data_IF_860255964861
#
_entry.id   IF_860255964861
#
_cell.length_a   1.000
_cell.length_b   1.000
_cell.length_c   1.000
_cell.angle_alpha   90.00
_cell.angle_beta   90.00
_cell.angle_gamma   90.00
#
_symmetry.space_group_name_H-M   'P 1'
#
loop_
_entity.id
_entity.type
_entity.pdbx_description
1 polymer ?
#
# COMPACT_ATOMS: atom_id res chain seq x y z
N UNK A 1 6.16 -51.64 2.18
CA UNK A 1 4.44 -51.51 2.81
C UNK A 1 4.30 -51.40 4.20
N UNK A 2 4.37 -50.34 5.14
CA UNK A 2 3.81 -50.27 6.36
C UNK A 2 2.43 -49.29 6.45
N UNK A 3 1.25 -49.22 6.83
CA UNK A 3 0.25 -48.41 6.51
C UNK A 3 0.27 -47.10 7.32
N UNK A 4 -0.51 -45.99 6.79
CA UNK A 4 -0.55 -44.81 7.75
C UNK A 4 -2.01 -44.49 8.01
N UNK A 5 -2.28 -44.25 8.94
CA UNK A 5 -3.90 -44.87 9.46
C UNK A 5 -4.08 -43.55 10.59
N UNK A 6 -4.10 -42.10 10.14
CA UNK A 6 -4.33 -40.82 9.99
C UNK A 6 -5.58 -40.46 11.02
N UNK A 7 -5.62 -40.72 12.53
CA UNK A 7 -6.31 -39.86 13.18
C UNK A 7 -6.51 -38.62 13.02
N UNK A 8 -7.29 -38.15 12.53
CA UNK A 8 -8.29 -36.69 12.30
C UNK A 8 -9.03 -36.84 13.70
N UNK A 9 -8.26 -35.63 14.04
CA UNK A 9 -9.15 -35.13 15.21
C UNK A 9 -9.44 -33.88 15.11
N UNK A 10 -10.95 -33.56 14.93
CA UNK A 10 -11.82 -32.13 15.17
C UNK A 10 -10.85 -31.05 15.64
N UNK A 11 -10.13 -30.71 14.18
CA UNK A 11 -9.56 -29.33 14.57
C UNK A 11 -10.37 -28.65 13.50
N UNK A 12 -10.86 -28.57 12.05
CA UNK A 12 -11.65 -28.30 10.82
C UNK A 12 -12.33 -27.56 11.69
N UNK A 13 -13.56 -27.82 12.45
CA UNK A 13 -14.73 -27.18 12.84
C UNK A 13 -14.58 -26.23 13.51
N UNK A 14 -13.27 -25.54 14.10
CA UNK A 14 -12.82 -24.15 14.81
C UNK A 14 -12.25 -23.33 13.52
N UNK A 15 -11.56 -23.84 12.92
CA UNK A 15 -11.08 -22.85 11.82
C UNK A 15 -12.14 -22.58 10.79
N UNK A 16 -12.93 -23.33 10.36
CA UNK A 16 -13.68 -23.18 9.30
C UNK A 16 -14.86 -22.36 10.11
N UNK A 17 -15.03 -22.14 11.25
CA UNK A 17 -16.21 -21.43 12.13
C UNK A 17 -15.83 -19.85 11.92
N UNK A 18 -14.50 -19.70 12.32
CA UNK A 18 -13.68 -18.23 12.01
C UNK A 18 -13.21 -17.51 10.56
N UNK A 19 -13.00 -18.89 9.55
CA UNK A 19 -13.15 -18.76 8.07
C UNK A 19 -14.44 -17.68 7.65
N UNK A 20 -15.52 -18.79 7.97
CA UNK A 20 -17.09 -18.23 7.76
C UNK A 20 -17.51 -17.13 8.06
N UNK A 21 -16.85 -16.62 9.37
CA UNK A 21 -17.51 -15.41 10.35
C UNK A 21 -16.37 -14.23 9.84
N UNK A 22 -15.19 -14.26 8.94
CA UNK A 22 -14.60 -13.22 8.57
C UNK A 22 -14.90 -12.92 6.84
N UNK A 23 -15.53 -14.29 6.51
CA UNK A 23 -15.62 -13.97 4.90
C UNK A 23 -17.70 -13.06 4.76
N UNK A 24 -18.41 -13.59 6.37
CA UNK A 24 -19.35 -12.88 6.59
C UNK A 24 -19.38 -11.34 6.57
N UNK A 25 -18.28 -10.91 7.82
CA UNK A 25 -17.91 -9.47 7.91
C UNK A 25 -17.59 -8.62 6.43
N UNK A 26 -16.54 -9.56 5.59
CA UNK A 26 -16.11 -8.73 4.78
C UNK A 26 -17.13 -8.34 3.60
N UNK A 27 -18.13 -9.82 3.76
CA UNK A 27 -19.31 -9.53 2.55
C UNK A 27 -20.64 -8.05 3.13
N UNK A 28 -20.47 -8.18 4.39
CA UNK A 28 -21.42 -7.27 5.27
C UNK A 28 -20.07 -5.87 4.83
N UNK A 29 -19.60 -5.45 5.11
CA UNK A 29 -18.46 -4.52 4.82
C UNK A 29 -18.97 -3.80 3.27
N UNK A 30 -18.93 -5.43 1.92
CA UNK A 30 -18.54 -4.79 1.14
C UNK A 30 -20.30 -4.55 0.53
N UNK A 31 -21.15 -4.88 1.38
CA UNK A 31 -22.44 -4.56 1.31
C UNK A 31 -22.84 -2.67 1.56
N UNK A 32 -22.32 -2.98 2.73
CA UNK A 32 -22.60 -1.46 3.66
C UNK A 32 -21.43 -0.22 2.79
N UNK A 33 -20.56 -0.68 2.04
CA UNK A 33 -19.62 0.35 1.27
C UNK A 33 -20.48 0.22 0.00
N UNK A 34 -20.89 -0.41 -0.69
CA UNK A 34 -21.62 -0.09 -2.02
C UNK A 34 -22.93 0.30 -1.47
N UNK A 35 -23.14 0.03 -0.71
CA UNK A 35 -24.99 1.28 0.18
C UNK A 35 -24.93 2.40 -0.05
N UNK A 36 -23.53 2.81 0.66
CA UNK A 36 -22.65 4.07 1.04
C UNK A 36 -22.30 4.87 -0.21
N UNK A 37 -21.72 3.87 -1.54
CA UNK A 37 -21.35 4.56 -2.36
C UNK A 37 -22.39 4.49 -3.52
N UNK A 38 -23.71 3.92 -3.73
CA UNK A 38 -25.21 4.16 -3.93
C UNK A 38 -25.54 5.35 -3.57
N UNK A 39 -25.35 6.18 -1.79
CA UNK A 39 -25.91 7.19 -1.89
C UNK A 39 -25.01 8.35 -1.89
N UNK A 40 -23.55 8.52 -1.66
CA UNK A 40 -22.47 9.11 -2.00
C UNK A 40 -21.64 9.16 -3.37
N UNK A 41 -22.50 8.92 -4.16
CA UNK A 41 -21.33 8.89 -5.05
C UNK A 41 -20.88 10.06 -6.16
N UNK A 42 -19.44 9.40 -6.04
CA UNK A 42 -18.72 10.63 -6.43
C UNK A 42 -18.81 11.23 -8.06
N UNK A 43 -19.20 10.39 -8.88
CA UNK A 43 -20.14 10.67 -9.87
C UNK A 43 -21.12 11.15 -10.38
N UNK A 44 -21.83 11.95 -9.19
CA UNK A 44 -23.09 12.23 -9.07
C UNK A 44 -22.94 13.32 -10.23
N UNK A 45 -23.03 13.70 -11.86
CA UNK A 45 -22.80 14.29 -13.06
C UNK A 45 -24.41 15.22 -13.25
N UNK A 46 -25.20 14.93 -11.88
CA UNK A 46 -26.80 16.06 -12.26
C UNK A 46 -26.36 17.57 -11.71
N UNK A 47 -25.46 17.58 -10.09
CA UNK A 47 -25.98 19.22 -9.36
C UNK A 47 -24.62 19.76 -9.84
N UNK A 48 -23.26 19.48 -10.23
CA UNK A 48 -22.01 19.79 -9.96
C UNK A 48 -21.48 21.21 -11.42
N UNK A 49 -22.01 22.41 -11.43
CA UNK A 49 -21.47 23.10 -12.03
C UNK A 49 -20.29 23.65 -11.55
N UNK A 50 -19.03 22.78 -11.08
CA UNK A 50 -17.74 23.05 -10.82
C UNK A 50 -16.95 21.37 -10.76
N UNK A 51 -15.83 21.14 -11.01
CA UNK A 51 -15.03 20.56 -11.50
C UNK A 51 -14.47 19.87 -10.57
N UNK A 52 -14.23 19.04 -10.15
CA UNK A 52 -13.80 18.22 -9.04
C UNK A 52 -12.51 16.87 -9.17
N UNK A 53 -11.27 17.53 -8.85
CA UNK A 53 -10.40 16.28 -8.89
C UNK A 53 -10.77 15.08 -8.14
N UNK A 54 -11.15 13.92 -8.79
CA UNK A 54 -11.78 12.84 -7.99
C UNK A 54 -10.71 11.71 -7.06
N UNK A 55 -8.96 12.16 -7.79
CA UNK A 55 -7.90 11.81 -7.05
C UNK A 55 -8.23 12.66 -5.58
N UNK A 56 -8.69 13.85 -5.19
CA UNK A 56 -7.79 14.38 -4.29
C UNK A 56 -9.70 15.32 -3.79
N UNK A 57 -10.41 15.26 -4.17
CA UNK A 57 -12.00 15.72 -3.79
C UNK A 57 -11.86 17.35 -4.23
N UNK A 58 -11.16 17.41 -4.73
CA UNK A 58 -10.98 18.93 -4.28
C UNK A 58 -11.88 19.70 -5.77
N UNK A 59 -12.52 20.20 -5.06
CA UNK A 59 -13.54 21.36 -6.48
C UNK A 59 -12.65 22.52 -6.45
N UNK A 60 -12.77 22.33 -8.06
CA UNK A 60 -12.09 23.71 -9.19
C UNK A 60 -12.79 24.81 -9.03
N UNK A 61 -12.02 26.35 -9.02
CA UNK A 61 -13.07 27.70 -8.61
C UNK A 61 -13.16 27.76 -10.42
N UNK A 62 -13.49 29.08 -10.45
CA UNK A 62 -14.51 29.53 -11.28
C UNK A 62 -13.43 29.47 -12.95
N UNK A 63 -12.00 29.53 -12.27
CA UNK A 63 -11.49 30.08 -13.18
C UNK A 63 -10.87 28.85 -14.18
N UNK A 64 -11.05 27.48 -13.58
CA UNK A 64 -10.25 26.45 -14.07
C UNK A 64 -11.06 26.10 -15.33
N UNK A 65 -10.39 25.47 -16.21
CA UNK A 65 -11.12 25.27 -17.31
C UNK A 65 -10.18 23.66 -17.93
N UNK A 66 -9.90 23.16 -17.44
CA UNK A 66 -9.06 21.34 -17.38
C UNK A 66 -9.80 20.53 -18.42
N UNK A 67 -11.20 20.80 -17.61
CA UNK A 67 -11.62 19.74 -18.45
C UNK A 67 -11.83 20.36 -20.56
N UNK A 68 -11.80 21.59 -20.55
CA UNK A 68 -11.99 21.84 -22.12
C UNK A 68 -10.36 22.03 -22.80
N UNK A 69 -9.76 21.34 -22.01
CA UNK A 69 -8.24 21.54 -22.68
C UNK A 69 -7.64 21.11 -24.11
N UNK A 70 -8.58 19.70 -24.47
CA UNK A 70 -8.76 19.56 -26.08
C UNK A 70 -9.42 21.04 -26.62
N UNK A 71 -10.54 21.79 -26.80
CA UNK A 71 -10.87 22.54 -27.20
C UNK A 71 -9.91 24.00 -27.18
N UNK A 72 -9.28 24.11 -25.64
CA UNK A 72 -8.52 25.11 -26.05
C UNK A 72 -7.24 24.68 -26.58
N UNK A 73 -6.55 24.05 -26.74
CA UNK A 73 -5.36 23.09 -27.27
C UNK A 73 -5.53 23.27 -28.51
N UNK A 74 -6.73 22.98 -29.62
CA UNK A 74 -7.14 23.10 -30.69
C UNK A 74 -7.54 24.52 -31.30
N UNK A 75 -7.81 25.57 -30.40
CA UNK A 75 -8.21 26.75 -30.84
C UNK A 75 -6.44 27.20 -30.27
N UNK A 76 -5.56 26.64 -29.89
CA UNK A 76 -3.88 27.46 -29.58
C UNK A 76 -3.63 26.56 -31.40
N UNK A 77 -3.43 25.98 -31.10
CA UNK A 77 -2.97 25.24 -32.35
C UNK A 77 -3.34 25.87 -34.03
N UNK A 78 -4.59 25.96 -34.19
CA UNK A 78 -4.59 26.94 -35.03
C UNK A 78 -4.40 28.31 -35.47
N UNK A 79 -4.23 29.14 -34.50
CA UNK A 79 -3.49 30.18 -34.23
C UNK A 79 -1.31 29.89 -34.31
N UNK A 80 -1.59 28.96 -34.47
CA UNK A 80 0.18 28.46 -34.50
C UNK A 80 0.33 28.01 -36.26
N UNK A 81 -0.84 27.36 -36.87
CA UNK A 81 -0.79 27.07 -38.24
C UNK A 81 -0.47 28.03 -39.46
N UNK A 82 0.24 27.93 -39.86
CA UNK A 82 0.97 28.54 -41.19
C UNK A 82 1.83 29.83 -40.88
N UNK A 83 1.65 29.93 -39.29
CA UNK A 83 2.96 31.07 -38.96
C UNK A 83 4.42 30.78 -38.62
N UNK A 84 5.60 31.45 -38.62
CA UNK A 84 6.56 31.36 -38.94
C UNK A 84 7.07 31.49 -36.90
N UNK A 85 7.85 30.48 -36.67
CA UNK A 85 7.96 30.58 -35.48
C UNK A 85 8.95 31.23 -34.40
N UNK A 86 9.18 33.06 -35.71
CA UNK A 86 9.63 33.95 -34.82
C UNK A 86 8.07 34.83 -34.50
N UNK A 87 7.23 34.72 -35.35
CA UNK A 87 5.83 35.18 -35.47
C UNK A 87 4.68 34.91 -34.36
N UNK A 88 5.12 33.04 -33.96
CA UNK A 88 4.49 32.66 -32.78
C UNK A 88 4.23 33.31 -31.51
N UNK A 89 2.92 33.40 -30.92
CA UNK A 89 3.16 34.82 -29.56
C UNK A 89 2.14 33.42 -28.76
N UNK A 90 3.01 33.12 -27.66
CA UNK A 90 2.28 32.44 -26.73
C UNK A 90 1.83 33.22 -25.79
N UNK A 91 0.78 33.08 -25.59
CA UNK A 91 0.02 34.01 -24.41
C UNK A 91 -0.34 33.37 -23.17
N UNK A 92 -0.20 33.81 -21.69
CA UNK A 92 -0.37 33.10 -20.69
C UNK A 92 -1.93 32.61 -20.37
N UNK A 93 -2.87 33.56 -21.25
CA UNK A 93 -4.06 33.55 -20.89
C UNK A 93 -4.87 32.73 -21.88
N UNK A 94 -3.72 31.91 -23.00
CA UNK A 94 -4.26 31.13 -23.88
C UNK A 94 -4.13 29.51 -23.66
N UNK A 95 -3.94 29.41 -22.34
CA UNK A 95 -3.46 28.17 -21.90
C UNK A 95 -4.40 27.72 -20.82
N UNK A 96 -4.41 26.23 -20.62
CA UNK A 96 -5.36 25.67 -19.66
C UNK A 96 -4.61 26.19 -18.38
N UNK A 97 -5.82 26.25 -17.67
CA UNK A 97 -5.60 26.75 -16.36
C UNK A 97 -6.45 25.28 -15.26
N UNK A 98 -4.91 24.40 -14.41
CA UNK A 98 -5.60 23.76 -13.58
C UNK A 98 -5.79 23.81 -12.48
N UNK A 99 -6.61 22.81 -12.22
CA UNK A 99 -7.34 22.92 -10.31
C UNK A 99 -6.16 22.85 -9.65
N UNK A 100 -4.73 22.68 -10.20
CA UNK A 100 -3.70 22.96 -9.17
C UNK A 100 -2.98 24.06 -8.94
N UNK A 101 -3.44 24.87 -10.03
CA UNK A 101 -2.94 26.43 -10.79
C UNK A 101 -3.87 27.27 -9.31
N UNK A 102 -5.29 26.80 -9.52
CA UNK A 102 -6.24 27.67 -8.24
C UNK A 102 -5.66 27.73 -7.01
N UNK A 103 -4.78 26.76 -6.19
CA UNK A 103 -4.94 26.36 -5.00
C UNK A 103 -3.72 26.85 -4.37
N UNK A 104 -3.70 27.56 -3.84
CA UNK A 104 -3.19 28.23 -2.69
C UNK A 104 -3.43 29.19 -1.78
N UNK A 105 -4.09 30.12 -2.49
CA UNK A 105 -4.42 31.43 -2.13
C UNK A 105 -5.72 31.13 -1.20
N UNK A 106 -5.64 31.94 0.33
CA UNK A 106 -7.04 32.59 0.62
C UNK A 106 -7.08 33.69 0.99
N UNK A 107 -7.83 34.49 1.04
CA UNK A 107 -8.26 36.18 1.27
C UNK A 107 -8.29 35.84 3.11
N UNK A 108 -6.91 36.64 3.81
CA UNK A 108 -7.14 37.19 4.91
C UNK A 108 -6.84 38.18 4.82
N UNK A 109 -8.30 38.35 6.07
CA UNK A 109 -8.35 40.66 6.02
C UNK A 109 -8.20 41.05 4.62
N UNK A 110 -9.14 40.74 3.26
CA UNK A 110 -8.88 41.68 1.82
C UNK A 110 -7.42 40.99 1.55
N UNK A 111 -6.30 40.28 1.85
CA UNK A 111 -5.02 40.10 1.46
C UNK A 111 -5.03 38.34 0.57
N UNK A 112 -4.75 38.50 -0.16
CA UNK A 112 -4.38 36.69 -0.87
C UNK A 112 -3.08 36.09 -0.27
N UNK A 113 -3.48 35.60 0.60
CA UNK A 113 -2.05 34.60 1.27
C UNK A 113 -2.17 33.26 0.46
N UNK A 114 -0.71 32.68 0.60
CA UNK A 114 -0.34 31.44 -0.04
C UNK A 114 -0.52 30.54 1.33
N UNK A 115 -1.15 29.75 1.31
CA UNK A 115 -1.53 28.89 2.27
C UNK A 115 -0.83 27.75 2.09
N UNK A 116 0.19 27.68 2.92
CA UNK A 116 0.95 25.64 2.62
C UNK A 116 0.76 25.56 3.85
N UNK A 117 -0.15 24.12 3.49
CA UNK A 117 -0.94 23.46 4.39
C UNK A 117 0.15 22.47 5.38
N UNK A 118 1.06 22.64 4.72
CA UNK A 118 2.31 21.35 5.70
C UNK A 118 2.70 22.33 6.45
N UNK A 119 3.35 23.59 6.36
CA UNK A 119 3.87 24.18 7.59
C UNK A 119 2.63 24.67 8.36
N UNK A 120 1.23 24.97 7.89
CA UNK A 120 0.25 24.96 8.72
C UNK A 120 -0.03 23.71 9.64
N UNK A 121 0.35 22.83 9.31
CA UNK A 121 0.13 21.30 9.69
C UNK A 121 1.15 21.12 11.10
N UNK A 122 2.09 21.78 10.64
CA UNK A 122 3.23 21.61 11.61
C UNK A 122 3.36 22.51 12.68
N UNK A 123 3.00 23.76 12.34
CA UNK A 123 2.23 24.94 13.29
C UNK A 123 1.67 24.39 14.39
N UNK A 124 0.62 23.75 13.88
CA UNK A 124 -0.48 23.04 14.49
C UNK A 124 -0.04 21.85 15.44
N UNK A 125 0.26 21.08 15.17
CA UNK A 125 1.35 20.32 16.12
C UNK A 125 2.25 20.46 17.26
N UNK A 126 2.69 21.36 16.72
CA UNK A 126 3.76 22.01 17.76
C UNK A 126 2.96 22.76 19.08
N UNK A 127 1.96 22.64 18.45
CA UNK A 127 0.72 23.48 19.86
C UNK A 127 0.28 22.67 20.58
N UNK A 128 -0.41 21.44 20.21
CA UNK A 128 -0.71 20.62 20.90
C UNK A 128 0.09 19.45 21.96
N UNK A 129 -0.64 20.01 23.06
CA UNK A 129 0.35 19.41 24.14
C UNK A 129 -0.16 18.27 24.94
N UNK A 130 -1.44 17.63 24.67
CA UNK A 130 -2.34 16.56 24.99
C UNK A 130 -3.16 15.63 24.36
N UNK A 131 -2.98 13.97 23.99
CA UNK A 131 -3.71 13.42 23.10
C UNK A 131 -5.09 13.73 22.55
N UNK A 132 -5.69 14.33 23.41
CA UNK A 132 -7.41 14.34 23.72
C UNK A 132 -7.69 15.55 22.70
N UNK A 133 -6.75 16.75 22.76
CA UNK A 133 -6.85 18.14 21.75
C UNK A 133 -6.45 17.42 19.97
N UNK A 134 -5.96 16.23 20.02
CA UNK A 134 -5.41 16.14 18.68
C UNK A 134 -6.83 15.44 17.71
N UNK A 135 -7.84 15.21 18.12
CA UNK A 135 -9.65 15.06 17.92
C UNK A 135 -10.07 16.40 16.96
N UNK A 136 -9.54 17.62 17.78
CA UNK A 136 -10.05 18.98 17.60
C UNK A 136 -9.63 19.61 16.71
N UNK A 137 -7.98 19.41 16.59
CA UNK A 137 -7.16 20.14 15.94
C UNK A 137 -7.57 19.32 14.22
N UNK A 138 -7.52 18.19 14.31
CA UNK A 138 -7.87 17.54 13.09
C UNK A 138 -8.97 17.06 12.36
N UNK A 139 -10.09 17.76 13.20
CA UNK A 139 -11.53 18.35 12.99
C UNK A 139 -11.09 19.24 11.92
N UNK A 140 -10.22 20.15 11.55
CA UNK A 140 -9.93 21.20 11.04
C UNK A 140 -9.09 20.29 10.13
N UNK A 141 -9.39 19.67 8.58
CA UNK A 141 -9.04 19.37 7.80
C UNK A 141 -7.63 19.79 6.86
N UNK A 142 -6.50 19.44 7.66
CA UNK A 142 -5.22 20.67 7.35
C UNK A 142 -4.47 20.07 6.53
N UNK A 143 -4.89 18.30 6.46
CA UNK A 143 -4.32 17.62 5.14
C UNK A 143 -5.30 16.53 4.41
N UNK A 144 -5.05 16.63 2.92
CA UNK A 144 -6.38 15.83 2.26
C UNK A 144 -5.78 14.21 2.90
N UNK A 145 -4.44 14.12 3.57
CA UNK A 145 -4.16 12.51 3.81
C UNK A 145 -2.97 13.06 4.79
N UNK A 146 -3.18 12.53 6.22
CA UNK A 146 -2.27 12.43 6.66
C UNK A 146 -0.58 11.99 6.38
N UNK A 147 -0.04 13.22 6.55
CA UNK A 147 1.84 13.12 5.89
C UNK A 147 2.42 12.13 7.04
N UNK A 148 1.84 11.61 8.24
CA UNK A 148 2.80 10.79 8.67
C UNK A 148 2.40 9.04 8.22
N UNK A 149 1.22 8.96 7.48
CA UNK A 149 1.07 7.85 6.99
C UNK A 149 0.93 7.73 5.55
N UNK A 150 1.30 8.98 4.74
CA UNK A 150 0.99 8.99 3.19
C UNK A 150 1.78 9.63 2.71
N UNK A 151 2.26 9.21 1.76
CA UNK A 151 3.25 10.23 0.83
C UNK A 151 3.24 9.73 -0.73
N UNK A 152 2.90 11.30 -1.23
CA UNK A 152 2.29 11.46 -2.50
C UNK A 152 1.36 10.63 -3.38
N UNK A 153 0.45 10.20 -2.20
CA UNK A 153 -0.89 10.12 -2.12
C UNK A 153 -0.95 8.21 -2.34
N UNK A 154 0.00 7.96 -1.62
CA UNK A 154 0.42 6.36 -1.59
C UNK A 154 0.17 6.40 -0.21
N UNK A 155 0.63 4.89 0.15
CA UNK A 155 0.69 4.29 2.57
C UNK A 155 2.03 4.65 2.06
N UNK A 156 2.92 5.44 2.93
CA UNK A 156 4.08 5.09 3.16
C UNK A 156 4.57 3.85 3.83
N UNK A 157 5.61 3.48 3.16
CA UNK A 157 6.68 2.03 3.58
C UNK A 157 6.28 2.23 5.20
N UNK A 158 6.08 0.57 5.34
CA UNK A 158 6.14 0.61 7.22
C UNK A 158 7.56 0.85 7.36
N UNK A 159 7.87 0.64 8.36
CA UNK A 159 9.17 0.74 9.34
C UNK A 159 9.48 -0.55 9.98
N UNK A 160 8.66 -1.50 9.91
CA UNK A 160 8.51 -2.62 10.42
C UNK A 160 10.21 -3.57 10.87
N UNK A 161 11.04 -3.57 10.10
CA UNK A 161 12.66 -3.93 10.99
C UNK A 161 12.80 -2.73 11.60
N UNK A 162 12.82 -1.68 11.65
CA UNK A 162 13.25 -0.61 12.80
C UNK A 162 12.29 -0.99 13.85
N UNK A 163 10.95 -1.29 14.07
CA UNK A 163 10.28 -1.42 15.13
C UNK A 163 10.33 -2.76 15.56
N UNK A 164 10.66 -3.65 14.86
CA UNK A 164 11.35 -4.98 15.31
C UNK A 164 12.28 -4.96 16.02
N UNK A 165 13.60 -4.13 15.71
CA UNK A 165 14.86 -3.60 16.35
C UNK A 165 14.53 -3.21 17.97
N UNK A 166 13.30 -2.59 17.74
CA UNK A 166 13.11 -1.44 19.41
C UNK A 166 12.63 -2.78 20.05
N UNK A 167 11.74 -3.40 19.67
CA UNK A 167 10.82 -4.68 20.82
C UNK A 167 12.15 -5.88 20.74
N UNK A 168 12.87 -6.08 20.23
CA UNK A 168 14.10 -7.08 20.43
C UNK A 168 14.79 -6.24 21.46
N UNK A 169 14.98 -4.87 21.37
CA UNK A 169 15.99 -4.25 22.19
C UNK A 169 15.52 -3.91 23.54
N UNK A 170 14.23 -4.14 23.97
CA UNK A 170 13.05 -3.85 24.77
C UNK A 170 13.03 -5.09 26.02
N UNK A 171 13.02 -6.72 25.24
CA UNK A 171 12.73 -8.21 25.92
C UNK A 171 14.29 -8.57 25.42
N UNK A 172 14.31 -8.97 26.84
CA UNK A 172 15.22 -9.93 27.50
C UNK A 172 14.64 -11.40 27.80
N UNK A 173 14.92 -12.12 26.47
CA UNK A 173 14.21 -13.07 25.89
C UNK A 173 14.91 -14.36 26.46
N UNK A 174 14.79 -14.58 27.97
CA UNK A 174 15.24 -16.13 28.38
C UNK A 174 14.11 -16.98 28.20
N UNK A 175 14.27 -17.84 27.02
CA UNK A 175 13.43 -18.97 26.63
C UNK A 175 13.80 -20.55 27.45
N UNK A 176 13.60 -20.27 28.55
CA UNK A 176 13.44 -22.11 28.79
C UNK A 176 12.43 -23.25 28.23
N UNK A 177 13.02 -23.20 27.15
CA UNK A 177 12.64 -24.27 26.21
C UNK A 177 12.13 -25.67 27.38
N UNK A 178 11.00 -26.18 27.33
CA UNK A 178 10.60 -27.37 28.26
C UNK A 178 10.73 -28.27 27.23
N UNK A 179 11.33 -29.41 27.27
CA UNK A 179 11.30 -30.59 26.73
C UNK A 179 10.49 -31.45 25.68
N UNK A 180 9.51 -30.94 25.89
CA UNK A 180 7.76 -31.25 24.88
C UNK A 180 7.90 -29.62 23.92
N UNK A 181 8.35 -28.99 23.74
CA UNK A 181 8.10 -28.00 22.39
C UNK A 181 7.72 -28.50 21.31
N UNK A 182 6.87 -27.83 21.19
CA UNK A 182 6.10 -27.81 19.32
C UNK A 182 6.66 -26.80 18.66
N UNK A 183 7.76 -26.51 17.54
CA UNK A 183 8.09 -25.52 17.02
C UNK A 183 7.07 -25.09 15.95
N UNK A 184 6.43 -23.72 15.41
CA UNK A 184 5.91 -23.65 14.15
C UNK A 184 6.88 -22.47 14.13
N UNK A 185 7.02 -22.95 12.39
CA UNK A 185 8.49 -21.76 11.64
C UNK A 185 7.40 -20.83 10.81
N UNK A 186 8.12 -19.85 10.09
CA UNK A 186 7.72 -19.21 9.50
C UNK A 186 8.43 -19.53 8.01
N UNK A 187 8.47 -19.86 7.02
CA UNK A 187 9.02 -20.31 5.75
C UNK A 187 9.86 -19.35 5.22
N UNK A 188 9.09 -17.90 4.93
CA UNK A 188 9.70 -17.09 4.49
C UNK A 188 11.18 -16.10 4.88
N UNK A 189 10.94 -16.78 6.42
CA UNK A 189 11.99 -16.01 7.22
C UNK A 189 13.47 -17.43 7.06
N UNK A 190 13.14 -18.42 7.13
CA UNK A 190 13.69 -19.52 7.40
C UNK A 190 14.74 -19.43 6.28
N UNK A 191 14.09 -19.37 4.47
CA UNK A 191 14.57 -19.61 3.39
C UNK A 191 15.71 -18.25 3.34
N UNK A 192 15.43 -17.25 4.20
CA UNK A 192 16.36 -15.87 4.11
C UNK A 192 17.35 -16.10 4.99
N UNK A 193 17.30 -16.91 5.95
CA UNK A 193 18.61 -16.96 6.85
C UNK A 193 19.07 -18.31 7.00
N UNK A 194 19.30 -19.48 5.80
CA UNK A 194 19.93 -20.25 5.88
C UNK A 194 20.92 -19.82 4.76
N UNK A 195 22.35 -20.90 5.08
CA UNK A 195 23.34 -20.51 4.62
C UNK A 195 23.25 -21.13 3.46
N UNK A 196 22.85 -21.01 2.04
CA UNK A 196 22.90 -22.02 1.05
C UNK A 196 24.14 -21.91 0.67
N UNK A 197 24.50 -23.11 -0.23
CA UNK A 197 25.94 -23.78 -1.31
C UNK A 197 26.15 -22.82 -1.95
N UNK A 198 27.51 -22.53 -3.00
CA UNK A 198 27.55 -22.17 -4.31
C UNK A 198 26.58 -22.95 -5.44
N UNK A 199 25.82 -22.40 -6.21
CA UNK A 199 24.86 -22.62 -7.24
C UNK A 199 24.17 -24.16 -7.47
N UNK A 200 23.52 -24.19 -5.62
CA UNK A 200 22.62 -25.72 -5.12
C UNK A 200 21.32 -25.46 -6.66
N UNK A 201 21.37 -26.98 -7.10
CA UNK A 201 19.90 -26.98 -7.11
C UNK A 201 18.94 -26.65 -6.66
N UNK A 202 17.63 -27.34 -6.77
CA UNK A 202 16.35 -26.57 -6.45
C UNK A 202 16.02 -27.56 -5.59
N UNK A 203 16.64 -28.94 -6.12
CA UNK A 203 16.83 -30.45 -4.90
C UNK A 203 17.07 -30.23 -3.65
N UNK A 204 18.49 -29.69 -4.28
CA UNK A 204 19.82 -29.87 -2.89
C UNK A 204 18.93 -28.54 -1.70
N UNK A 205 18.37 -27.46 -1.82
CA UNK A 205 17.75 -26.22 -1.54
C UNK A 205 16.62 -26.97 -0.76
N UNK A 206 15.79 -27.75 -1.49
CA UNK A 206 14.72 -28.63 -0.48
C UNK A 206 15.18 -29.47 0.80
N UNK A 207 16.05 -30.51 0.28
CA UNK A 207 16.78 -31.05 1.00
C UNK A 207 17.59 -30.43 2.17
N UNK A 208 18.58 -29.72 2.29
CA UNK A 208 18.84 -28.81 3.15
C UNK A 208 17.81 -28.56 4.06
N UNK A 209 17.38 -27.37 3.55
CA UNK A 209 15.75 -26.92 4.47
C UNK A 209 15.19 -27.92 4.99
N UNK A 210 14.72 -29.08 4.43
CA UNK A 210 14.19 -29.89 5.27
C UNK A 210 14.79 -30.63 6.11
N UNK A 211 16.24 -30.68 6.26
CA UNK A 211 17.23 -31.29 7.43
C UNK A 211 17.40 -30.35 8.15
N UNK A 212 17.80 -29.18 8.21
CA UNK A 212 17.64 -27.99 8.50
C UNK A 212 16.63 -28.15 9.83
N UNK A 213 15.33 -28.09 9.01
CA UNK A 213 14.19 -28.08 10.02
C UNK A 213 14.12 -29.47 10.88
N UNK A 214 14.18 -30.50 10.51
CA UNK A 214 14.65 -31.75 11.33
C UNK A 214 15.49 -32.16 12.38
N UNK A 215 16.70 -31.62 12.02
CA UNK A 215 18.49 -31.31 13.21
C UNK A 215 17.61 -30.00 14.17
N UNK A 216 17.75 -28.96 13.79
CA UNK A 216 17.27 -27.96 14.55
C UNK A 216 15.55 -28.29 15.27
N UNK A 217 14.74 -28.20 15.01
CA UNK A 217 13.70 -28.36 15.36
C UNK A 217 12.97 -29.46 15.50
N UNK A 218 13.28 -30.54 15.23
CA UNK A 218 12.73 -31.68 15.17
C UNK A 218 11.61 -32.43 14.35
N UNK A 219 10.94 -33.54 14.43
CA UNK A 219 9.97 -34.03 13.68
C UNK A 219 8.81 -33.92 13.61
N UNK A 220 8.58 -33.16 14.74
CA UNK A 220 7.39 -32.41 15.37
C UNK A 220 7.13 -31.37 15.09
N UNK A 221 7.81 -30.68 13.74
CA UNK A 221 7.93 -29.28 13.52
C UNK A 221 6.87 -28.53 13.11
N UNK A 222 6.20 -27.51 12.57
CA UNK A 222 5.68 -27.29 11.42
C UNK A 222 5.66 -25.76 10.99
N UNK A 223 5.80 -26.02 9.45
CA UNK A 223 6.39 -24.71 8.60
C UNK A 223 4.91 -24.19 8.36
N UNK A 224 4.77 -23.25 8.36
CA UNK A 224 3.66 -22.58 7.72
C UNK A 224 4.45 -21.40 6.14
N UNK A 225 3.80 -21.83 4.99
CA UNK A 225 4.06 -21.47 4.19
C UNK A 225 3.14 -20.13 4.24
N UNK A 226 3.71 -18.65 3.44
CA UNK A 226 2.70 -17.61 3.59
C UNK A 226 1.71 -18.39 2.04
N UNK A 227 0.77 -18.15 2.50
CA UNK A 227 -0.56 -18.06 1.43
C UNK A 227 -0.28 -16.40 0.66
N UNK A 228 -0.14 -16.51 -1.09
CA UNK A 228 -0.38 -15.39 -1.71
C UNK A 228 -1.93 -15.02 -1.78
N UNK A 229 -2.46 -14.77 -1.88
CA UNK A 229 -4.23 -14.84 -1.81
C UNK A 229 -4.80 -13.72 -2.81
N UNK A 230 -5.89 -13.42 -2.74
CA UNK A 230 -6.75 -12.63 -3.58
C UNK A 230 -6.37 -11.21 -3.57
N UNK A 231 -6.39 -10.11 -4.94
CA UNK A 231 -5.61 -9.25 -5.57
C UNK A 231 -6.34 -7.92 -4.45
N UNK A 232 -6.92 -8.79 -3.42
CA UNK A 232 -7.44 -7.59 -2.19
C UNK A 232 -6.35 -7.90 -0.84
N UNK A 233 -5.76 -7.86 -0.83
CA UNK A 233 -4.34 -8.33 0.23
C UNK A 233 -3.73 -7.17 0.66
N UNK A 234 -3.33 -7.26 2.26
CA UNK A 234 -2.37 -5.92 2.56
C UNK A 234 -0.68 -6.06 2.01
N UNK A 235 -0.75 -7.57 1.29
CA UNK A 235 0.40 -8.04 0.91
C UNK A 235 0.60 -7.72 -0.61
N UNK A 236 -0.67 -7.26 -1.33
CA UNK A 236 -0.99 -6.93 -2.87
C UNK A 236 -0.18 -5.76 -3.68
N UNK A 237 0.03 -4.15 -2.42
CA UNK A 237 0.35 -3.31 -2.07
C UNK A 237 1.81 -3.25 -2.76
N UNK A 238 2.57 -4.45 -1.56
CA UNK A 238 3.55 -4.42 -1.47
C UNK A 238 4.57 -4.97 -2.55
N UNK A 239 3.42 -5.92 -3.25
CA UNK A 239 3.96 -7.37 -4.06
C UNK A 239 4.07 -5.84 -5.58
N UNK A 240 3.44 -4.99 -5.46
CA UNK A 240 2.86 -4.32 -6.77
C UNK A 240 3.73 -3.15 -6.77
N UNK A 241 4.69 -2.95 -5.42
CA UNK A 241 5.42 -2.19 -5.25
C UNK A 241 7.26 -2.54 -5.78
N UNK A 242 6.79 -4.30 -5.58
CA UNK A 242 8.47 -4.63 -5.90
C UNK A 242 8.11 -5.45 -6.99
N UNK A 243 7.23 -5.59 -8.21
CA UNK A 243 7.22 -6.26 -9.33
C UNK A 243 7.08 -4.50 -9.97
N UNK A 244 7.33 -3.81 -9.91
CA UNK A 244 7.79 -2.69 -10.32
C UNK A 244 9.29 -2.33 -10.90
N UNK A 245 10.20 -2.81 -9.69
CA UNK A 245 11.42 -3.00 -9.55
C UNK A 245 12.17 -3.69 -10.54
N UNK A 246 11.51 -5.29 -10.62
CA UNK A 246 12.02 -6.11 -11.31
C UNK A 246 11.15 -7.12 -11.48
N UNK A 247 10.52 -7.20 -12.63
CA UNK A 247 9.96 -8.85 -12.89
C UNK A 247 10.99 -9.90 -13.53
N UNK A 248 10.85 -11.02 -13.01
CA UNK A 248 11.34 -12.32 -13.87
C UNK A 248 10.42 -13.07 -14.87
N UNK A 249 10.74 -13.57 -15.55
CA UNK A 249 9.75 -14.65 -16.76
C UNK A 249 9.14 -14.95 -15.53
N UNK A 250 8.24 -16.13 -15.74
CA UNK A 250 7.50 -17.27 -15.31
C UNK A 250 8.18 -18.19 -15.10
N UNK A 251 8.91 -18.69 -14.26
CA UNK A 251 10.05 -20.09 -14.01
C UNK A 251 9.14 -21.05 -13.73
N UNK A 252 9.33 -22.19 -14.92
CA UNK A 252 9.07 -23.63 -14.71
C UNK A 252 10.36 -23.96 -13.87
N UNK A 253 10.13 -24.06 -12.79
CA UNK A 253 11.02 -25.04 -12.09
C UNK A 253 10.54 -26.92 -12.54
N UNK A 254 11.98 -27.11 -12.77
CA UNK A 254 12.53 -28.50 -12.41
C UNK A 254 13.97 -28.87 -11.04
N UNK A 255 13.17 -30.19 -10.28
CA UNK A 255 14.18 -30.43 -9.23
C UNK A 255 15.62 -30.10 -9.47
N UNK A 256 16.36 -30.36 -10.78
CA UNK A 256 17.94 -30.50 -11.26
C UNK A 256 18.25 -28.82 -11.55
N UNK A 257 17.48 -28.07 -11.72
CA UNK A 257 17.84 -26.99 -11.82
C UNK A 257 18.38 -26.25 -10.88
N UNK A 258 19.47 -25.90 -11.59
CA UNK A 258 20.53 -24.45 -10.70
C UNK A 258 19.81 -23.55 -10.14
N UNK A 259 19.68 -22.77 -9.22
CA UNK A 259 19.39 -21.96 -8.73
C UNK A 259 20.26 -20.55 -8.97
N UNK A 260 19.46 -19.37 -9.42
CA UNK A 260 19.92 -18.44 -10.01
C UNK A 260 20.45 -17.19 -8.81
N UNK A 261 21.77 -17.32 -8.14
CA UNK A 261 21.76 -16.16 -7.50
C UNK A 261 22.32 -14.73 -8.07
N UNK A 262 21.52 -13.98 -7.99
CA UNK A 262 21.78 -12.76 -8.25
C UNK A 262 23.42 -12.11 -7.60
N UNK A 263 24.52 -11.76 -7.78
CA UNK A 263 25.04 -11.04 -6.66
C UNK A 263 24.66 -9.68 -6.33
#
# INVERSE_FOLDING_TARGET
MKNYAAHLGDSHGAQVRRGAQFENHCAKDYETFLNWLKVHSPFSYGDHDALVCVASGVVAGKCVNADQAFDIGVKAASVMTGETYADVKLKRKDRVTSISSDKNQVTVRGVEVKVNRIVLFTRVTCVIRESSEMEEYLLHKFAKQPPSLFDKGTMRKNTKSVLASVLKSKVNVHLELTDNARFVLNEGHLLQSLPWPADPTYNQVCDQYVSHVLVHYGPGSIVVFDGYGSASSTKTAEQQRRAKQNTSPDIVFELEIKTTTSK
#
